data_IF_337951446321
#
_entry.id   IF_337951446321
#
_cell.length_a   1.000
_cell.length_b   1.000
_cell.length_c   1.000
_cell.angle_alpha   90.00
_cell.angle_beta   90.00
_cell.angle_gamma   90.00
#
_symmetry.space_group_name_H-M   'P 1'
#
loop_
_entity.id
_entity.type
_entity.pdbx_description
1 polymer ?
#
# COMPACT_ATOMS: atom_id res chain seq x y z
N UNK A 1 16.95 24.52 -6.35
CA UNK A 1 15.82 25.22 -5.61
C UNK A 1 14.97 24.29 -4.46
N UNK A 2 16.10 24.57 -3.43
CA UNK A 2 15.89 23.97 -2.08
C UNK A 2 14.12 24.41 -1.15
N UNK A 3 13.50 23.52 -1.22
CA UNK A 3 12.15 24.39 -0.30
C UNK A 3 12.37 24.38 0.75
N UNK A 4 12.51 25.77 1.34
CA UNK A 4 12.47 25.98 2.20
C UNK A 4 11.55 25.06 3.34
N UNK A 5 12.03 24.30 4.22
CA UNK A 5 11.61 23.75 5.59
C UNK A 5 11.43 24.93 6.17
N UNK A 6 9.70 24.67 6.88
CA UNK A 6 9.03 25.79 7.28
C UNK A 6 9.84 25.61 8.84
N UNK A 7 10.83 26.34 8.90
CA UNK A 7 11.08 26.68 10.44
C UNK A 7 10.54 27.93 11.15
N UNK A 8 9.63 27.43 11.38
CA UNK A 8 8.64 27.41 12.47
C UNK A 8 9.37 27.51 14.28
N UNK A 9 9.27 27.84 14.80
CA UNK A 9 10.30 27.18 16.47
C UNK A 9 9.35 26.55 16.75
N UNK A 10 9.72 25.49 17.53
CA UNK A 10 8.85 24.45 18.19
C UNK A 10 8.52 25.77 19.60
N UNK A 11 6.85 25.78 20.13
CA UNK A 11 6.17 26.37 21.12
C UNK A 11 6.30 25.13 21.63
N UNK A 12 7.07 24.83 22.71
CA UNK A 12 7.11 23.75 23.69
C UNK A 12 7.74 23.85 24.97
N UNK A 13 7.08 23.42 25.93
CA UNK A 13 7.76 23.73 27.41
C UNK A 13 8.39 22.85 27.94
N UNK A 14 8.70 21.64 27.32
CA UNK A 14 9.45 20.53 28.03
C UNK A 14 10.35 19.61 26.56
N UNK A 15 11.12 19.34 27.47
CA UNK A 15 12.01 17.80 25.92
C UNK A 15 10.80 17.08 25.78
N UNK A 16 9.50 16.45 26.53
CA UNK A 16 8.55 15.78 26.05
C UNK A 16 7.78 16.23 25.07
N UNK A 17 7.47 17.57 25.28
CA UNK A 17 6.67 18.19 24.04
C UNK A 17 7.10 18.46 22.57
N UNK A 18 8.35 18.27 22.74
CA UNK A 18 9.66 18.56 21.73
C UNK A 18 9.51 17.02 20.75
N UNK A 19 9.68 16.19 21.48
CA UNK A 19 10.13 14.37 21.25
C UNK A 19 8.64 14.54 20.82
N UNK A 20 7.40 14.62 21.38
CA UNK A 20 6.19 14.24 20.97
C UNK A 20 5.53 15.12 19.74
N UNK A 21 6.11 16.46 19.52
CA UNK A 21 6.07 17.06 18.12
C UNK A 21 6.79 16.23 17.20
N UNK A 22 8.02 16.12 17.81
CA UNK A 22 8.76 15.49 16.20
C UNK A 22 8.39 14.27 15.88
N UNK A 23 7.71 13.43 16.89
CA UNK A 23 6.66 11.85 16.32
C UNK A 23 6.02 12.35 15.22
N UNK A 24 4.69 13.18 16.02
CA UNK A 24 3.53 13.34 15.61
C UNK A 24 4.15 14.28 13.98
N UNK A 25 5.09 14.39 13.76
CA UNK A 25 5.29 15.19 12.49
C UNK A 25 6.10 14.34 11.58
N UNK A 26 7.22 12.96 12.01
CA UNK A 26 7.41 12.11 11.71
C UNK A 26 6.95 11.37 10.72
N UNK A 27 7.13 11.51 9.19
CA UNK A 27 6.35 10.82 7.76
C UNK A 27 7.52 9.28 8.07
N UNK A 28 6.51 8.17 8.36
CA UNK A 28 7.30 7.12 8.82
C UNK A 28 7.33 6.14 7.26
N UNK A 29 6.74 6.71 6.02
CA UNK A 29 6.49 6.00 5.50
C UNK A 29 5.04 5.77 4.14
N UNK A 30 5.35 5.84 2.98
CA UNK A 30 3.72 5.37 2.45
C UNK A 30 3.63 3.88 1.86
N UNK A 31 2.60 3.41 2.15
CA UNK A 31 2.22 2.04 1.58
C UNK A 31 1.38 2.07 0.96
N UNK A 32 1.57 1.63 -0.58
CA UNK A 32 0.13 0.92 -1.47
C UNK A 32 -0.23 -0.72 -1.11
N UNK A 33 -1.57 0.04 -0.91
CA UNK A 33 -2.62 -1.55 -1.04
C UNK A 33 -3.10 -2.49 -2.11
N UNK A 34 -2.25 -3.46 -2.28
CA UNK A 34 -2.67 -4.01 -3.52
C UNK A 34 -3.38 -5.04 -3.26
N UNK A 35 -4.19 -5.45 -3.95
CA UNK A 35 -5.30 -6.85 -4.22
C UNK A 35 -6.68 -7.03 -5.12
N UNK A 36 -6.91 -8.31 -5.03
CA UNK A 36 -8.13 -8.37 -6.04
C UNK A 36 -9.37 -7.24 -5.33
N UNK A 37 -9.84 -6.62 -6.69
CA UNK A 37 -10.92 -5.60 -6.75
C UNK A 37 -11.79 -6.22 -7.83
N UNK A 38 -11.96 -6.95 -8.78
CA UNK A 38 -12.74 -7.39 -10.39
C UNK A 38 -13.19 -8.41 -9.34
N UNK A 39 -14.48 -8.89 -9.65
CA UNK A 39 -15.52 -9.76 -9.21
C UNK A 39 -15.53 -10.23 -7.93
N UNK A 40 -15.13 -9.06 -6.77
CA UNK A 40 -15.86 -9.19 -5.37
C UNK A 40 -16.68 -7.61 -5.32
N UNK A 41 -17.29 -7.79 -4.23
CA UNK A 41 -18.28 -6.99 -3.92
C UNK A 41 -17.37 -5.86 -3.48
N UNK A 42 -17.79 -4.63 -3.76
CA UNK A 42 -17.22 -3.05 -2.97
C UNK A 42 -17.10 -3.48 -1.39
N UNK A 43 -17.20 -3.96 -0.53
CA UNK A 43 -17.58 -4.29 0.87
C UNK A 43 -16.34 -5.03 0.80
N UNK A 44 -16.35 -6.30 0.02
CA UNK A 44 -14.81 -7.03 0.26
C UNK A 44 -13.71 -6.77 -0.32
N UNK A 45 -13.84 -6.26 -1.21
CA UNK A 45 -12.46 -5.36 -1.74
C UNK A 45 -11.77 -4.13 -0.59
N UNK A 46 -13.00 -3.39 -0.67
CA UNK A 46 -12.39 -2.61 0.62
C UNK A 46 -12.39 -2.51 2.54
N UNK A 47 -12.97 -3.92 3.15
CA UNK A 47 -13.06 -3.85 4.30
C UNK A 47 -11.35 -4.20 4.65
N UNK A 48 -11.08 -4.87 4.09
CA UNK A 48 -9.27 -5.24 4.02
C UNK A 48 -8.43 -4.23 4.34
N UNK A 49 -8.74 -3.13 3.29
CA UNK A 49 -7.84 -2.00 3.27
C UNK A 49 -7.79 -1.38 4.19
N UNK A 50 -9.34 -0.82 4.24
CA UNK A 50 -10.02 0.15 5.82
C UNK A 50 -9.26 -0.45 7.07
N UNK A 51 -9.24 -1.79 7.56
CA UNK A 51 -8.32 -1.98 8.39
C UNK A 51 -6.98 -2.64 8.57
N UNK A 52 -6.19 -2.60 7.36
CA UNK A 52 -4.87 -2.39 7.26
C UNK A 52 -4.39 -0.71 7.06
N UNK A 53 -5.19 -0.17 6.79
CA UNK A 53 -4.80 1.50 6.97
C UNK A 53 -5.30 2.22 8.06
N UNK A 54 -6.24 1.54 9.02
CA UNK A 54 -6.31 1.76 10.45
C UNK A 54 -4.86 1.60 11.24
N UNK A 55 -4.50 0.29 11.30
CA UNK A 55 -3.61 -0.51 12.07
C UNK A 55 -2.49 0.29 11.37
N UNK A 56 -2.42 0.42 10.03
CA UNK A 56 -0.67 1.14 9.68
C UNK A 56 -0.50 2.52 10.64
N UNK A 57 -1.70 3.31 9.47
CA UNK A 57 -1.81 4.61 10.12
C UNK A 57 -1.77 4.70 12.33
N UNK A 58 -2.53 4.27 12.52
CA UNK A 58 -2.60 4.18 13.71
C UNK A 58 -1.22 3.98 14.90
N UNK A 59 -1.04 2.87 14.55
CA UNK A 59 0.27 1.63 15.68
C UNK A 59 1.54 2.53 14.78
N UNK A 60 1.72 2.54 13.37
CA UNK A 60 2.71 2.77 12.89
C UNK A 60 3.28 4.28 12.14
N UNK A 61 1.78 5.16 11.92
CA UNK A 61 1.89 6.65 11.37
C UNK A 61 2.47 6.60 10.12
N UNK A 62 1.76 5.15 9.59
CA UNK A 62 2.24 4.93 8.21
C UNK A 62 0.72 5.34 7.10
N UNK A 63 1.25 6.39 6.50
CA UNK A 63 0.03 6.69 5.31
C UNK A 63 -0.03 5.46 4.34
N UNK A 64 -1.13 5.19 4.01
CA UNK A 64 -1.98 4.26 2.87
C UNK A 64 -2.27 4.97 1.82
N UNK A 65 -2.06 4.45 0.36
CA UNK A 65 -2.81 4.68 -0.63
C UNK A 65 -3.55 3.27 -0.90
N UNK A 66 -4.85 3.35 -1.42
CA UNK A 66 -6.06 2.31 -1.50
C UNK A 66 -6.67 2.88 -3.53
N UNK A 67 -5.81 1.84 -3.89
CA UNK A 67 -6.70 2.47 -5.12
C UNK A 67 -8.48 1.98 -5.87
N UNK A 68 -8.97 1.85 -4.15
CA UNK A 68 -10.77 1.90 -4.51
C UNK A 68 -10.74 3.03 -4.07
N UNK A 69 -10.31 4.00 -3.53
CA UNK A 69 -10.39 5.53 -3.51
C UNK A 69 -11.24 5.62 -4.83
N UNK A 70 -12.54 6.48 -4.29
CA UNK A 70 -12.99 7.37 -5.21
C UNK A 70 -12.34 8.86 -5.77
N UNK A 71 -12.26 8.97 -6.99
CA UNK A 71 -11.71 10.02 -7.38
C UNK A 71 -12.86 10.77 -8.58
N UNK A 72 -12.24 12.10 -9.15
CA UNK A 72 -13.13 12.76 -10.05
C UNK A 72 -12.25 12.00 -11.11
N UNK A 73 -13.20 12.37 -12.17
CA UNK A 73 -13.01 12.22 -13.46
C UNK A 73 -11.62 13.21 -13.78
N UNK A 74 -10.31 12.60 -15.37
CA UNK A 74 -10.84 11.21 -16.10
C UNK A 74 -10.61 10.11 -15.17
N UNK A 75 -10.06 9.96 -13.91
CA UNK A 75 -9.11 8.93 -13.80
C UNK A 75 -10.27 7.48 -13.27
N UNK A 76 -11.69 7.77 -14.21
CA UNK A 76 -12.16 6.51 -14.32
C UNK A 76 -11.90 5.81 -15.65
N UNK A 77 -11.19 5.93 -16.52
CA UNK A 77 -10.91 5.37 -17.49
C UNK A 77 -9.57 4.28 -17.06
N UNK A 78 -9.94 3.08 -17.61
CA UNK A 78 -8.62 2.02 -18.07
C UNK A 78 -7.30 3.09 -17.83
N UNK A 79 -7.02 3.85 -19.14
CA UNK A 79 -5.87 4.45 -18.91
C UNK A 79 -5.54 5.13 -17.91
N UNK A 80 -6.87 6.42 -17.05
CA UNK A 80 -6.65 6.81 -15.79
C UNK A 80 -6.22 6.08 -14.52
N UNK A 81 -6.78 4.89 -14.63
CA UNK A 81 -6.82 3.97 -13.49
C UNK A 81 -5.11 3.29 -13.35
N UNK A 82 -4.50 2.95 -14.84
CA UNK A 82 -3.31 2.04 -14.94
C UNK A 82 -2.18 3.52 -14.27
N UNK A 83 -2.11 4.69 -15.04
CA UNK A 83 -1.65 5.57 -14.94
C UNK A 83 -1.59 6.09 -13.10
N UNK A 84 -2.64 6.10 -12.91
CA UNK A 84 -2.92 6.57 -11.26
C UNK A 84 -2.06 5.42 -10.37
N UNK A 85 -2.57 4.26 -10.56
CA UNK A 85 -1.96 2.95 -9.83
C UNK A 85 -0.23 2.78 -9.82
N UNK A 86 -0.02 3.35 -10.83
CA UNK A 86 1.67 3.02 -11.46
C UNK A 86 2.39 4.30 -10.65
N UNK A 87 1.54 5.61 -10.87
CA UNK A 87 2.58 6.55 -9.94
C UNK A 87 1.90 6.78 -8.65
N UNK A 88 1.13 5.31 -7.72
CA UNK A 88 0.99 5.58 -6.24
C UNK A 88 2.16 4.49 -6.23
N UNK A 89 1.59 3.58 -6.83
CA UNK A 89 3.51 2.37 -6.76
C UNK A 89 4.86 2.71 -6.28
N UNK A 90 5.07 3.84 -7.64
CA UNK A 90 6.26 5.26 -7.37
C UNK A 90 6.40 5.68 -6.77
N UNK A 91 5.59 6.32 -5.72
CA UNK A 91 5.50 7.28 -4.83
C UNK A 91 5.32 6.46 -3.79
N UNK A 92 4.90 5.08 -3.54
CA UNK A 92 5.19 4.25 -2.24
C UNK A 92 6.47 3.53 -1.99
N UNK A 93 6.57 3.84 -0.73
CA UNK A 93 7.50 2.53 -0.01
C UNK A 93 7.62 1.34 0.21
N UNK A 94 6.50 1.01 -0.02
CA UNK A 94 6.17 -0.51 0.43
C UNK A 94 4.72 -0.46 -0.10
N UNK A 95 4.66 -2.03 -0.67
CA UNK A 95 3.10 -2.63 -0.92
C UNK A 95 2.97 -4.01 0.01
N UNK A 96 1.48 -3.21 0.44
CA UNK A 96 0.84 -4.20 1.19
C UNK A 96 -0.14 -5.13 0.37
N UNK A 97 0.46 -6.71 -0.38
CA UNK A 97 -0.81 -6.84 -1.23
C UNK A 97 -1.17 -8.16 -0.40
N UNK A 98 -3.11 -7.84 -0.54
CA UNK A 98 -3.80 -9.09 -0.19
C UNK A 98 -4.10 -10.27 -1.36
N UNK A 99 -3.57 -11.40 -1.14
CA UNK A 99 -4.09 -12.55 -2.34
C UNK A 99 -4.72 -13.75 -1.71
N UNK A 100 -5.00 -13.37 -0.07
CA UNK A 100 -5.57 -14.83 0.90
C UNK A 100 -7.18 -14.93 0.05
N UNK A 101 -7.23 -16.28 0.06
CA UNK A 101 -8.77 -16.88 -0.41
C UNK A 101 -9.23 -16.45 -2.19
N UNK A 102 -8.14 -16.22 -2.44
CA UNK A 102 -8.47 -15.66 -4.26
C UNK A 102 -8.46 -16.97 -4.79
N UNK A 103 -9.90 -17.10 -5.60
CA UNK A 103 -10.02 -18.25 -6.51
C UNK A 103 -9.88 -17.62 -7.95
N UNK A 104 -9.89 -16.48 -8.47
CA UNK A 104 -9.07 -16.33 -9.99
C UNK A 104 -7.97 -15.13 -9.60
N UNK A 105 -7.02 -15.26 -11.00
CA UNK A 105 -5.75 -14.38 -10.88
C UNK A 105 -6.47 -13.13 -10.80
N UNK A 106 -5.94 -12.09 -10.07
CA UNK A 106 -5.91 -10.50 -9.96
C UNK A 106 -4.58 -9.92 -11.05
N UNK A 107 -5.33 -9.78 -12.06
CA UNK A 107 -4.18 -8.71 -13.08
C UNK A 107 -3.66 -7.71 -12.65
N UNK A 108 -4.43 -6.90 -12.22
CA UNK A 108 -4.26 -5.81 -11.68
C UNK A 108 -2.90 -5.74 -10.55
N UNK A 109 -3.35 -6.73 -10.05
CA UNK A 109 -2.12 -7.02 -8.57
C UNK A 109 -0.91 -7.18 -9.13
N UNK A 110 -1.11 -8.41 -10.09
CA UNK A 110 0.01 -9.08 -10.33
C UNK A 110 1.11 -7.68 -11.03
N UNK A 111 0.39 -7.01 -12.39
CA UNK A 111 0.89 -5.90 -12.53
C UNK A 111 1.67 -4.92 -11.33
N UNK A 112 0.79 -4.84 -10.38
CA UNK A 112 1.30 -4.13 -9.52
C UNK A 112 2.37 -4.57 -9.20
N UNK A 113 2.40 -5.77 -8.45
CA UNK A 113 3.76 -6.32 -7.84
C UNK A 113 4.89 -6.57 -9.03
N UNK A 114 4.63 -6.29 -10.45
CA UNK A 114 6.00 -6.68 -11.35
C UNK A 114 6.53 -5.04 -11.57
N UNK A 115 5.15 -3.86 -11.40
CA UNK A 115 5.96 -2.47 -11.00
C UNK A 115 6.77 -2.20 -9.39
N UNK A 116 6.40 -3.27 -8.55
CA UNK A 116 6.89 -2.88 -7.57
C UNK A 116 7.75 -3.54 -7.65
N UNK A 117 8.86 -4.80 -8.38
CA UNK A 117 9.89 -5.27 -8.09
C UNK A 117 10.73 -4.46 -9.11
N UNK A 118 10.08 -3.87 -10.40
CA UNK A 118 11.17 -3.50 -10.93
C UNK A 118 11.61 -2.07 -10.48
N UNK A 119 11.18 -1.16 -9.84
CA UNK A 119 10.96 -0.26 -9.02
C UNK A 119 11.71 -0.11 -7.48
N UNK A 120 12.12 -1.47 -7.43
CA UNK A 120 12.98 -2.13 -6.33
C UNK A 120 12.13 -1.70 -4.95
N UNK A 121 10.62 -2.08 -4.66
CA UNK A 121 9.60 -1.38 -4.12
C UNK A 121 9.72 -2.86 -3.20
N UNK A 122 9.81 -2.70 -2.18
CA UNK A 122 9.71 -4.22 -1.19
C UNK A 122 8.02 -4.34 -1.29
N UNK A 123 8.00 -5.59 -1.72
CA UNK A 123 6.34 -6.10 -1.13
C UNK A 123 6.15 -7.39 -0.18
N UNK A 124 4.59 -6.95 0.79
CA UNK A 124 4.90 -7.49 1.66
C UNK A 124 3.38 -8.65 0.70
N UNK A 125 3.53 -9.83 0.96
CA UNK A 125 2.66 -10.41 0.53
C UNK A 125 1.67 -11.40 1.69
N UNK A 126 0.38 -11.35 1.41
CA UNK A 126 -0.36 -11.95 2.03
C UNK A 126 -1.03 -13.03 1.76
N UNK A 127 -0.45 -14.03 1.97
CA UNK A 127 -0.72 -15.36 0.92
C UNK A 127 -0.97 -16.89 1.89
N UNK A 128 -1.88 -17.65 1.53
CA UNK A 128 -1.74 -18.84 2.19
C UNK A 128 -0.49 -19.52 1.98
N UNK A 129 0.04 -20.57 2.84
CA UNK A 129 1.46 -21.32 3.02
C UNK A 129 0.99 -22.26 1.28
N UNK A 130 -0.11 -22.63 1.19
CA UNK A 130 -0.10 -23.67 -0.11
C UNK A 130 -1.46 -23.54 -0.76
N UNK A 131 -1.31 -23.94 -1.80
CA UNK A 131 -2.71 -24.21 -2.87
C UNK A 131 -3.10 -22.66 -3.44
N UNK A 132 -2.48 -21.26 -3.12
CA UNK A 132 -3.19 -20.70 -3.80
C UNK A 132 -3.38 -20.57 -4.65
N UNK A 133 -4.04 -19.52 -5.88
CA UNK A 133 -4.05 -19.48 -7.58
C UNK A 133 -2.79 -18.84 -7.86
N UNK A 134 -2.28 -17.78 -6.61
CA UNK A 134 -0.85 -16.64 -7.53
C UNK A 134 0.24 -17.81 -7.46
N UNK A 135 0.35 -18.49 -6.59
CA UNK A 135 1.38 -19.13 -5.86
C UNK A 135 2.39 -20.33 -7.10
N UNK A 136 1.40 -20.69 -8.23
CA UNK A 136 2.08 -21.69 -9.45
C UNK A 136 2.81 -20.69 -10.18
N UNK A 137 3.18 -19.71 -10.43
CA UNK A 137 4.05 -18.99 -11.62
C UNK A 137 5.69 -18.32 -10.39
N UNK A 138 6.47 -19.28 -11.24
CA UNK A 138 7.70 -18.99 -10.36
C UNK A 138 7.83 -17.34 -10.52
N UNK A 139 7.77 -17.01 -11.62
CA UNK A 139 7.95 -15.16 -11.46
C UNK A 139 7.15 -14.58 -10.62
N UNK A 140 5.86 -14.74 -10.13
CA UNK A 140 5.36 -14.39 -9.77
C UNK A 140 5.85 -14.06 -7.83
N UNK A 141 6.25 -15.41 -8.25
CA UNK A 141 7.23 -15.95 -6.34
C UNK A 141 8.50 -14.51 -5.79
N UNK A 142 8.99 -15.19 -7.38
CA UNK A 142 10.68 -14.08 -6.97
C UNK A 142 9.68 -12.36 -6.72
N UNK A 143 8.98 -11.92 -7.55
CA UNK A 143 8.53 -10.38 -7.38
C UNK A 143 7.86 -10.29 -5.69
N UNK A 144 7.89 -11.17 -4.61
CA UNK A 144 7.18 -11.40 -3.73
C UNK A 144 8.18 -11.23 -2.45
N UNK A 145 8.79 -10.10 -2.16
CA UNK A 145 9.99 -9.52 -1.09
C UNK A 145 9.74 -10.47 0.13
N UNK A 146 8.37 -10.41 0.40
CA UNK A 146 8.10 -11.34 1.89
C UNK A 146 7.02 -11.73 1.87
N UNK A 147 6.61 -13.07 2.17
CA UNK A 147 5.35 -13.93 2.01
C UNK A 147 5.00 -13.70 3.96
N UNK A 148 3.25 -13.77 3.99
CA UNK A 148 2.79 -13.76 5.23
C UNK A 148 1.49 -14.59 5.18
N UNK A 149 0.91 -15.51 6.41
CA UNK A 149 -0.25 -16.20 6.10
C UNK A 149 -1.14 -15.75 6.41
N UNK A 150 -0.95 -14.16 7.45
CA UNK A 150 -2.87 -14.12 8.00
C UNK A 150 -1.85 -12.58 7.82
N UNK A 151 -3.24 -11.53 7.90
CA UNK A 151 -3.10 -10.35 8.02
C UNK A 151 -2.98 -9.59 9.14
N UNK A 152 -3.39 -10.39 10.40
CA UNK A 152 -2.68 -10.12 11.46
C UNK A 152 -1.47 -10.13 12.23
#
# INVERSE_FOLDING_TARGET
MTKDMDQRPFVGNTYCDAIKAMEDNMYRGLCYLAGGISGLSEQEARYWRKSAAQVLGSKYGIITRDPTRTEAPPFHTSRGIIARDLNDVKQSDVLLVNLLSATTLSIGTIMELAWAYLLQKPAVVIIEDSGNIHDRHPMLNEAMSFRVSTLE
#
